data_IF_384097168437
#
_entry.id   IF_384097168437
#
_cell.length_a   1.000
_cell.length_b   1.000
_cell.length_c   1.000
_cell.angle_alpha   90.00
_cell.angle_beta   90.00
_cell.angle_gamma   90.00
#
_symmetry.space_group_name_H-M   'P 1'
#
loop_
_entity.id
_entity.type
_entity.pdbx_description
1 polymer ?
#
# COMPACT_ATOMS: atom_id res chain seq x y z
N UNK A 1 -57.71 -58.90 73.04
CA UNK A 1 -57.52 -59.84 73.59
C UNK A 1 -56.54 -60.21 72.58
N UNK A 2 -55.77 -61.02 73.64
CA UNK A 2 -54.66 -62.35 72.50
C UNK A 2 -53.35 -61.85 71.01
N UNK A 3 -53.05 -61.66 71.13
CA UNK A 3 -51.67 -62.18 71.77
C UNK A 3 -51.09 -62.50 69.71
N UNK A 4 -49.70 -62.46 69.78
CA UNK A 4 -48.95 -62.91 68.95
C UNK A 4 -49.27 -63.67 67.47
N UNK A 5 -48.47 -63.52 66.43
CA UNK A 5 -47.76 -64.32 65.58
C UNK A 5 -46.32 -64.38 64.94
N UNK A 6 -45.05 -64.58 65.87
CA UNK A 6 -44.00 -64.27 65.46
C UNK A 6 -43.85 -65.17 64.02
N UNK A 7 -42.99 -65.02 63.31
CA UNK A 7 -42.42 -65.97 61.99
C UNK A 7 -41.56 -65.60 61.64
N UNK A 8 -40.53 -66.22 61.28
CA UNK A 8 -39.30 -65.24 60.41
C UNK A 8 -38.96 -65.61 59.45
N UNK A 9 -38.03 -65.14 58.33
CA UNK A 9 -37.06 -64.72 56.93
C UNK A 9 -37.36 -63.86 56.47
N UNK A 10 -36.13 -63.06 55.99
CA UNK A 10 -35.47 -64.00 54.70
C UNK A 10 -34.19 -62.95 54.86
N UNK A 11 -32.90 -63.83 54.27
CA UNK A 11 -31.78 -62.20 54.18
C UNK A 11 -31.33 -62.45 52.87
N UNK A 12 -31.16 -61.44 52.63
CA UNK A 12 -31.37 -60.80 51.27
C UNK A 12 -29.46 -60.26 51.24
N UNK A 13 -29.07 -60.91 50.16
CA UNK A 13 -27.67 -60.87 50.02
C UNK A 13 -27.80 -59.13 49.38
N UNK A 14 -26.69 -58.62 49.37
CA UNK A 14 -26.27 -56.96 48.87
C UNK A 14 -24.91 -56.99 48.10
N UNK A 15 -24.43 -57.27 47.38
CA UNK A 15 -23.83 -57.15 46.58
C UNK A 15 -23.11 -55.56 46.25
N UNK A 16 -22.18 -55.25 46.71
CA UNK A 16 -21.65 -53.67 46.56
C UNK A 16 -20.72 -53.67 45.09
N UNK A 17 -21.71 -52.68 44.40
CA UNK A 17 -21.01 -52.25 43.47
C UNK A 17 -19.89 -51.34 43.44
N UNK A 18 -18.80 -51.29 43.37
CA UNK A 18 -17.61 -50.21 43.36
C UNK A 18 -17.97 -49.03 41.79
N UNK A 19 -18.38 -47.58 42.00
CA UNK A 19 -17.60 -46.53 40.93
C UNK A 19 -16.88 -46.47 40.29
N UNK A 20 -16.61 -46.56 39.03
CA UNK A 20 -15.59 -46.44 38.09
C UNK A 20 -15.19 -45.20 38.77
N UNK A 21 -13.13 -44.65 38.00
CA UNK A 21 -13.19 -43.96 38.35
C UNK A 21 -13.07 -42.52 36.92
N UNK A 22 -13.17 -41.03 37.54
CA UNK A 22 -13.28 -40.03 36.71
C UNK A 22 -12.29 -40.24 35.50
N UNK A 23 -12.40 -40.75 34.43
CA UNK A 23 -11.22 -40.69 33.39
C UNK A 23 -11.67 -39.20 32.86
N UNK A 24 -12.46 -38.19 32.97
CA UNK A 24 -12.64 -36.62 32.64
C UNK A 24 -11.38 -35.53 32.95
N UNK A 25 -10.91 -35.77 34.13
CA UNK A 25 -9.87 -35.36 34.72
C UNK A 25 -8.49 -35.19 33.90
N UNK A 26 -8.49 -36.28 33.81
CA UNK A 26 -7.31 -36.88 32.78
C UNK A 26 -6.57 -36.04 31.16
N UNK A 27 -7.91 -36.03 30.77
CA UNK A 27 -8.06 -35.57 29.47
C UNK A 27 -7.79 -34.03 29.33
N UNK A 28 -8.97 -33.30 30.56
CA UNK A 28 -8.44 -31.89 30.56
C UNK A 28 -7.09 -31.30 30.79
N UNK A 29 -6.12 -32.39 31.56
CA UNK A 29 -5.15 -31.64 31.70
C UNK A 29 -3.94 -32.18 30.63
N UNK A 30 -4.41 -32.66 29.85
CA UNK A 30 -3.54 -33.09 28.23
C UNK A 30 -3.88 -32.36 27.23
N UNK A 31 -4.91 -31.68 27.53
CA UNK A 31 -5.20 -30.82 26.65
C UNK A 31 -5.32 -29.33 26.61
N UNK A 32 -4.96 -29.32 27.64
CA UNK A 32 -3.83 -27.72 28.25
C UNK A 32 -2.65 -27.46 28.40
N UNK A 33 -2.17 -29.03 28.46
CA UNK A 33 -0.84 -28.88 28.65
C UNK A 33 -0.12 -28.83 26.95
N UNK A 34 -0.81 -29.47 25.88
CA UNK A 34 -0.62 -29.08 24.55
C UNK A 34 -1.05 -28.15 24.11
N UNK A 35 -2.01 -27.13 24.51
CA UNK A 35 -2.20 -25.70 24.07
C UNK A 35 -0.64 -24.65 25.02
N UNK A 36 -0.52 -24.88 25.89
CA UNK A 36 0.68 -24.33 26.42
C UNK A 36 2.00 -24.60 25.86
N UNK A 37 2.01 -25.85 25.56
CA UNK A 37 3.47 -26.28 24.70
C UNK A 37 3.38 -26.07 23.45
N UNK A 38 2.08 -25.67 22.71
CA UNK A 38 2.28 -24.82 21.69
C UNK A 38 2.27 -23.45 21.43
N UNK A 39 1.73 -22.80 22.53
CA UNK A 39 1.96 -21.70 22.92
C UNK A 39 3.42 -20.91 23.32
N UNK A 40 4.07 -21.69 23.75
CA UNK A 40 5.81 -21.85 24.54
C UNK A 40 6.52 -21.86 22.81
N UNK A 41 6.20 -22.90 22.38
CA UNK A 41 6.72 -23.09 20.84
C UNK A 41 6.52 -22.44 20.08
N UNK A 42 5.64 -21.72 19.59
CA UNK A 42 5.16 -20.59 18.44
C UNK A 42 5.91 -19.52 19.23
N UNK A 43 5.97 -18.98 20.57
CA UNK A 43 6.40 -17.68 20.89
C UNK A 43 7.54 -18.25 21.20
N UNK A 44 8.14 -19.14 21.46
CA UNK A 44 10.10 -19.31 21.15
C UNK A 44 9.92 -19.08 19.44
N UNK A 45 9.44 -19.77 18.35
CA UNK A 45 9.98 -19.60 17.32
C UNK A 45 10.04 -18.09 16.68
N UNK A 46 8.50 -17.45 17.17
CA UNK A 46 8.71 -15.78 16.53
C UNK A 46 9.61 -15.38 17.61
N UNK A 47 10.05 -15.11 18.83
CA UNK A 47 11.19 -15.32 19.53
C UNK A 47 12.55 -15.35 18.54
N UNK A 48 12.84 -16.52 18.78
CA UNK A 48 14.03 -16.62 17.52
C UNK A 48 14.32 -15.73 16.19
N UNK A 49 13.04 -15.91 15.21
CA UNK A 49 12.86 -15.15 14.02
C UNK A 49 13.35 -13.60 13.92
N UNK A 50 12.55 -12.89 15.47
CA UNK A 50 12.96 -11.58 15.58
C UNK A 50 14.63 -11.50 16.49
N UNK A 51 15.05 -12.59 17.15
CA UNK A 51 16.61 -12.73 17.73
C UNK A 51 17.14 -12.73 16.00
N UNK A 52 17.00 -13.57 14.81
CA UNK A 52 17.97 -13.80 13.47
C UNK A 52 17.30 -12.48 12.88
N UNK A 53 16.18 -11.72 12.29
CA UNK A 53 16.33 -10.23 12.56
C UNK A 53 16.92 -9.34 13.26
N UNK A 54 17.19 -9.62 13.97
CA UNK A 54 17.91 -8.31 15.36
C UNK A 54 19.67 -8.26 15.26
N UNK A 55 19.60 -9.59 14.48
CA UNK A 55 21.40 -10.12 14.57
C UNK A 55 22.08 -9.34 13.26
N UNK A 56 21.19 -9.31 12.17
CA UNK A 56 21.53 -8.50 10.82
C UNK A 56 21.16 -7.17 11.36
N UNK A 57 22.40 -6.51 11.74
CA UNK A 57 22.46 -5.44 12.04
C UNK A 57 22.42 -4.87 10.55
N UNK A 58 21.34 -3.74 9.79
CA UNK A 58 21.18 -3.35 8.38
C UNK A 58 22.65 -2.70 7.73
N UNK A 59 23.14 -3.91 6.77
CA UNK A 59 24.05 -3.62 6.68
C UNK A 59 23.76 -1.90 5.49
N UNK A 60 24.27 -0.96 5.87
CA UNK A 60 24.40 0.31 5.73
C UNK A 60 24.43 0.33 4.21
N UNK A 61 23.07 0.51 3.14
CA UNK A 61 23.03 0.47 2.04
C UNK A 61 23.53 2.13 1.92
N UNK A 62 25.04 2.36 1.19
CA UNK A 62 25.38 3.73 1.03
C UNK A 62 25.00 4.00 -0.45
N UNK A 63 23.81 3.98 -0.75
CA UNK A 63 22.73 4.55 -1.22
C UNK A 63 23.05 5.98 -1.67
N UNK A 64 22.74 6.75 -2.90
CA UNK A 64 22.91 8.25 -3.02
C UNK A 64 21.59 8.10 -2.37
N UNK A 65 21.69 9.21 -1.82
CA UNK A 65 20.43 9.49 -0.89
C UNK A 65 19.48 10.63 -1.99
N UNK A 66 18.41 10.16 -1.81
CA UNK A 66 17.07 10.91 -2.85
C UNK A 66 16.04 9.64 -3.24
N UNK A 67 15.42 10.05 -4.13
CA UNK A 67 14.29 8.56 -4.60
C UNK A 67 14.99 7.94 -5.30
N UNK A 68 14.27 6.99 -5.32
CA UNK A 68 14.67 5.52 -6.17
C UNK A 68 13.79 5.22 -7.00
N UNK A 69 13.84 6.41 -8.27
CA UNK A 69 13.56 6.13 -9.17
C UNK A 69 14.58 6.53 -10.67
N UNK A 70 15.76 6.40 -10.43
CA UNK A 70 16.39 6.79 -11.44
C UNK A 70 16.74 5.44 -12.59
N UNK A 71 15.93 4.46 -12.38
CA UNK A 71 16.24 3.56 -13.54
C UNK A 71 15.24 3.13 -14.49
N UNK A 72 14.09 4.44 -14.33
CA UNK A 72 12.87 4.60 -15.16
C UNK A 72 13.24 4.71 -16.50
N UNK A 73 12.75 3.76 -17.70
CA UNK A 73 12.73 4.10 -18.60
C UNK A 73 11.37 4.73 -19.28
N UNK A 74 11.74 5.19 -20.73
CA UNK A 74 10.32 5.58 -21.50
C UNK A 74 10.02 4.41 -22.11
N UNK A 75 8.77 4.10 -22.37
CA UNK A 75 8.15 3.15 -23.35
C UNK A 75 8.62 2.95 -24.18
N UNK A 76 8.74 1.81 -24.81
CA UNK A 76 9.60 2.08 -26.16
C UNK A 76 8.35 1.97 -27.66
N UNK A 77 7.50 1.51 -26.91
CA UNK A 77 6.10 2.27 -27.64
C UNK A 77 6.45 3.91 -28.40
N UNK A 78 6.47 4.60 -27.37
CA UNK A 78 6.81 6.16 -27.21
C UNK A 78 7.31 6.63 -28.84
N UNK A 79 8.19 5.46 -28.83
CA UNK A 79 8.96 5.93 -30.18
C UNK A 79 8.50 5.92 -31.31
N UNK A 80 7.88 4.72 -31.02
CA UNK A 80 7.19 4.51 -32.40
C UNK A 80 5.83 5.80 -32.83
N UNK A 81 5.40 5.74 -31.78
CA UNK A 81 4.29 6.76 -31.72
C UNK A 81 4.54 7.99 -31.60
N UNK A 82 5.59 8.32 -31.93
CA UNK A 82 6.13 9.83 -32.27
C UNK A 82 6.44 10.93 -30.79
N UNK A 83 6.55 10.20 -30.00
CA UNK A 83 6.57 10.67 -28.67
C UNK A 83 8.37 10.35 -27.63
N UNK A 84 8.80 10.30 -27.85
CA UNK A 84 10.13 9.70 -27.39
C UNK A 84 11.09 10.34 -26.63
N UNK A 85 10.84 11.48 -26.92
CA UNK A 85 11.40 12.96 -25.84
C UNK A 85 10.75 13.44 -25.43
N UNK A 86 9.54 13.56 -25.74
CA UNK A 86 8.16 14.22 -25.34
C UNK A 86 6.97 13.91 -24.30
N UNK A 87 6.89 12.63 -24.03
CA UNK A 87 6.22 11.76 -23.63
C UNK A 87 5.48 12.44 -22.24
N UNK A 88 4.31 13.07 -22.71
CA UNK A 88 3.27 13.14 -21.65
C UNK A 88 2.24 11.62 -21.58
N UNK A 89 2.41 11.58 -19.97
CA UNK A 89 1.02 10.38 -19.76
C UNK A 89 0.09 10.82 -18.61
N UNK A 90 -1.31 10.71 -19.12
CA UNK A 90 -2.30 11.11 -17.99
C UNK A 90 -3.58 10.12 -17.62
N UNK A 91 -3.97 9.58 -16.62
CA UNK A 91 -5.44 8.86 -16.32
C UNK A 91 -6.30 10.17 -16.19
N UNK A 92 -6.29 11.02 -16.44
CA UNK A 92 -7.05 12.20 -16.06
C UNK A 92 -8.01 12.98 -16.67
N UNK A 93 -7.61 12.95 -18.38
CA UNK A 93 -8.44 13.59 -18.87
C UNK A 93 -9.51 13.51 -19.01
N UNK A 94 -10.76 14.74 -18.46
CA UNK A 94 -12.22 14.81 -18.25
C UNK A 94 -12.83 13.67 -19.77
N UNK A 95 -12.05 13.75 -20.67
CA UNK A 95 -13.01 13.55 -22.19
C UNK A 95 -12.49 12.30 -22.61
N UNK A 96 -11.15 11.28 -22.06
CA UNK A 96 -11.27 10.17 -21.92
C UNK A 96 -11.42 9.05 -20.92
N UNK A 97 -11.68 7.59 -20.87
CA UNK A 97 -11.46 7.02 -19.84
C UNK A 97 -10.03 6.03 -20.02
N UNK A 98 -9.68 5.38 -19.34
CA UNK A 98 -8.22 4.73 -19.02
C UNK A 98 -7.20 6.08 -19.35
N UNK A 99 -6.50 5.48 -19.47
CA UNK A 99 -4.66 6.30 -19.98
C UNK A 99 -4.66 6.90 -20.75
N UNK A 100 -4.27 8.01 -21.24
CA UNK A 100 -3.54 8.75 -22.57
C UNK A 100 -2.19 9.05 -22.68
N UNK A 101 -1.22 9.61 -23.98
CA UNK A 101 -0.22 10.14 -24.01
C UNK A 101 -0.46 11.30 -25.06
N UNK A 102 0.46 12.81 -24.57
CA UNK A 102 0.47 13.52 -24.80
C UNK A 102 1.71 14.28 -24.66
N UNK A 103 1.68 15.30 -25.71
CA UNK A 103 2.93 16.08 -26.12
C UNK A 103 3.41 17.00 -24.57
N UNK A 104 4.11 16.71 -24.02
CA UNK A 104 4.35 16.81 -22.32
C UNK A 104 5.22 17.82 -22.47
N UNK A 105 5.30 18.78 -23.70
CA UNK A 105 6.09 20.11 -23.80
C UNK A 105 5.27 21.15 -23.81
N UNK A 106 3.66 20.67 -23.95
CA UNK A 106 2.99 21.50 -23.97
C UNK A 106 2.21 21.66 -22.48
N UNK A 107 2.07 22.73 -22.11
CA UNK A 107 1.76 22.66 -20.58
C UNK A 107 0.44 21.77 -20.77
N UNK A 108 -0.11 21.56 -19.54
CA UNK A 108 -1.28 20.86 -18.85
C UNK A 108 -2.70 21.02 -19.56
N UNK A 109 -2.38 22.99 -18.84
CA UNK A 109 -3.47 23.93 -18.93
C UNK A 109 -3.48 24.55 -20.68
N UNK A 110 -2.96 23.96 -21.49
CA UNK A 110 -2.69 24.34 -22.92
C UNK A 110 -4.31 24.14 -23.12
N UNK A 111 -4.80 23.98 -23.97
CA UNK A 111 -6.12 23.93 -24.65
C UNK A 111 -5.71 22.20 -24.80
N UNK A 112 -6.68 21.49 -24.86
CA UNK A 112 -6.59 20.11 -25.53
C UNK A 112 -6.52 19.61 -26.77
N UNK A 113 -6.85 20.87 -27.60
CA UNK A 113 -6.46 20.48 -29.15
C UNK A 113 -5.23 20.92 -29.46
N UNK A 114 -4.26 21.79 -28.31
CA UNK A 114 -2.64 21.14 -29.06
C UNK A 114 -1.79 20.83 -27.63
N UNK A 115 -2.62 19.59 -27.35
CA UNK A 115 -1.68 18.65 -25.97
C UNK A 115 -1.60 17.40 -27.06
N UNK A 116 -1.72 17.04 -28.30
CA UNK A 116 -1.71 15.97 -29.19
C UNK A 116 -1.74 14.49 -28.37
N UNK A 117 -2.83 14.56 -28.26
CA UNK A 117 -3.94 13.19 -27.23
C UNK A 117 -3.66 12.51 -27.97
N UNK A 118 -3.36 10.77 -28.07
CA UNK A 118 -3.42 9.84 -28.35
C UNK A 118 -3.27 8.72 -27.20
N UNK A 119 -4.31 7.91 -27.97
CA UNK A 119 -5.21 6.55 -27.03
C UNK A 119 -5.09 5.19 -27.86
N UNK A 120 -4.34 4.18 -27.19
CA UNK A 120 -4.00 2.95 -27.58
C UNK A 120 -5.53 2.25 -27.84
N UNK A 121 -6.05 0.98 -28.19
CA UNK A 121 -7.47 1.04 -28.49
C UNK A 121 -7.59 -0.17 -26.82
N UNK A 122 -6.33 -0.23 -26.39
CA UNK A 122 -6.69 -1.07 -25.47
C UNK A 122 -6.86 -0.62 -23.70
N UNK A 123 -6.25 0.61 -23.83
CA UNK A 123 -6.03 1.64 -22.68
C UNK A 123 -6.91 2.06 -21.90
N UNK A 124 -8.39 1.80 -22.17
CA UNK A 124 -9.32 2.11 -21.81
C UNK A 124 -10.56 1.00 -21.19
N UNK A 125 -9.65 -0.24 -21.58
CA UNK A 125 -10.25 -1.86 -21.30
C UNK A 125 -10.55 -1.74 -20.00
N UNK A 126 -9.69 -1.10 -18.86
CA UNK A 126 -10.05 -1.32 -17.30
C UNK A 126 -11.06 -0.36 -16.81
N UNK A 127 -11.56 0.61 -17.89
CA UNK A 127 -12.41 1.43 -17.16
C UNK A 127 -11.17 2.74 -17.36
N UNK A 128 -11.94 4.06 -15.92
CA UNK A 128 -11.58 4.77 -15.83
C UNK A 128 -10.08 4.31 -14.84
N UNK A 129 -8.73 4.82 -15.23
CA UNK A 129 -7.91 4.70 -14.65
C UNK A 129 -7.38 5.79 -13.68
N UNK A 130 -6.65 5.19 -12.23
CA UNK A 130 -5.87 6.14 -11.81
C UNK A 130 -4.62 6.08 -11.23
N UNK A 131 -3.89 5.83 -10.25
CA UNK A 131 -2.53 5.91 -9.58
C UNK A 131 -1.70 5.27 -11.26
N UNK A 132 -0.48 5.54 -11.86
CA UNK A 132 -0.04 4.72 -12.55
C UNK A 132 2.27 5.27 -11.98
N UNK A 133 2.66 3.72 -12.48
CA UNK A 133 3.79 4.15 -12.64
C UNK A 133 4.51 3.21 -13.74
N UNK A 134 5.86 3.78 -14.04
CA UNK A 134 6.78 3.63 -15.19
C UNK A 134 8.23 2.47 -14.20
N UNK A 135 8.58 1.13 -14.91
CA UNK A 135 9.45 0.48 -14.19
C UNK A 135 10.72 0.63 -15.44
N UNK A 136 11.17 -0.43 -15.05
CA UNK A 136 12.84 -0.42 -15.43
C UNK A 136 12.43 -0.39 -16.88
N UNK A 137 12.17 -1.12 -17.54
CA UNK A 137 11.64 -1.77 -19.03
C UNK A 137 10.80 -0.90 -20.07
N UNK A 138 10.42 0.21 -18.90
CA UNK A 138 9.31 0.84 -19.57
C UNK A 138 7.87 0.74 -19.34
N UNK A 139 7.86 -0.62 -18.50
CA UNK A 139 6.23 -1.05 -18.77
C UNK A 139 5.17 -0.03 -17.91
N UNK A 140 4.09 0.03 -17.84
CA UNK A 140 3.34 1.17 -16.84
C UNK A 140 2.41 0.28 -16.33
N UNK A 141 2.28 -0.07 -14.79
CA UNK A 141 1.71 -0.22 -13.90
C UNK A 141 0.57 0.49 -13.64
N UNK A 142 -0.53 0.03 -13.54
CA UNK A 142 -2.15 1.18 -13.19
C UNK A 142 -3.29 0.25 -12.43
N UNK A 143 -3.61 1.22 -12.16
CA UNK A 143 -5.33 0.22 -11.78
C UNK A 143 -6.71 1.38 -11.62
N UNK A 144 -7.89 0.45 -11.90
CA UNK A 144 -9.04 1.08 -11.99
C UNK A 144 -9.30 2.02 -11.04
N UNK A 145 -9.59 3.29 -11.31
CA UNK A 145 -10.21 4.09 -10.18
C UNK A 145 -11.30 4.91 -10.46
N UNK A 146 -12.91 4.64 -10.28
CA UNK A 146 -14.06 4.90 -10.38
C UNK A 146 -13.82 6.65 -9.82
N UNK A 147 -14.61 7.41 -11.20
CA UNK A 147 -14.50 8.62 -10.99
C UNK A 147 -16.17 9.33 -10.29
N UNK A 148 -17.10 9.18 -11.13
CA UNK A 148 -18.02 9.62 -10.96
C UNK A 148 -19.27 8.36 -11.24
N UNK A 149 -19.05 7.21 -11.98
CA UNK A 149 -19.65 6.09 -11.26
C UNK A 149 -19.15 4.30 -11.42
N UNK A 150 -19.22 3.90 -10.16
CA UNK A 150 -18.83 2.68 -10.50
C UNK A 150 -19.32 1.20 -11.60
N UNK A 151 -20.04 1.82 -12.40
CA UNK A 151 -20.62 0.94 -13.67
C UNK A 151 -19.14 1.36 -14.29
N UNK A 152 -18.34 2.00 -14.57
CA UNK A 152 -17.09 2.42 -15.36
C UNK A 152 -16.08 1.73 -14.76
N UNK A 153 -16.23 1.03 -13.84
CA UNK A 153 -15.32 0.33 -12.89
C UNK A 153 -15.86 -0.71 -12.31
N UNK A 154 -16.48 -1.81 -12.39
CA UNK A 154 -17.17 -2.55 -11.88
C UNK A 154 -16.22 -3.15 -10.87
N UNK A 155 -16.98 -3.53 -8.96
CA UNK A 155 -16.29 -3.56 -8.30
C UNK A 155 -14.92 -5.12 -8.58
N UNK A 156 -15.68 -5.99 -9.04
CA UNK A 156 -14.21 -7.02 -9.35
C UNK A 156 -12.87 -6.46 -10.19
N UNK A 157 -12.76 -5.47 -10.64
CA UNK A 157 -11.98 -4.77 -11.02
C UNK A 157 -11.08 -3.86 -10.75
N UNK A 158 -11.61 -3.33 -9.47
CA UNK A 158 -11.13 -2.50 -8.19
C UNK A 158 -9.58 -3.32 -7.54
N UNK A 159 -9.28 -4.30 -7.41
CA UNK A 159 -7.95 -5.11 -7.25
C UNK A 159 -7.06 -5.50 -8.45
N UNK A 160 -7.27 -5.34 -9.12
CA UNK A 160 -6.60 -5.64 -10.41
C UNK A 160 -5.57 -4.62 -10.77
N UNK A 161 -3.92 -4.84 -10.68
CA UNK A 161 -3.13 -4.11 -11.30
C UNK A 161 -3.45 -4.22 -12.73
N UNK A 162 -3.26 -3.48 -13.81
CA UNK A 162 -3.00 -3.87 -15.10
C UNK A 162 -1.70 -3.33 -15.59
N UNK A 163 -1.02 -4.00 -16.58
CA UNK A 163 0.51 -3.36 -17.21
C UNK A 163 -0.22 -3.10 -18.57
N UNK A 164 0.82 -1.94 -19.09
CA UNK A 164 0.77 -1.79 -20.64
C UNK A 164 2.37 -2.03 -20.73
N UNK A 165 2.12 -3.00 -21.69
CA UNK A 165 3.48 -3.75 -22.29
C UNK A 165 4.28 -2.31 -22.97
N UNK A 166 5.81 -2.38 -22.62
CA UNK A 166 6.60 -1.69 -23.35
C UNK A 166 6.84 -1.44 -24.88
N UNK A 167 6.90 -2.36 -25.38
CA UNK A 167 6.45 -2.89 -26.49
C UNK A 167 5.56 -2.58 -27.67
N UNK A 168 4.39 -3.83 -27.12
CA UNK A 168 3.15 -3.31 -27.57
C UNK A 168 1.78 -2.53 -27.34
N UNK A 169 2.90 -2.25 -26.60
CA UNK A 169 1.74 -0.49 -26.07
C UNK A 169 0.17 -1.58 -25.86
N UNK A 170 0.13 -2.57 -25.30
CA UNK A 170 -1.20 -3.20 -25.22
C UNK A 170 -1.21 -2.99 -23.57
N UNK A 171 -2.59 -2.87 -22.97
CA UNK A 171 -3.37 -2.87 -21.80
C UNK A 171 -3.50 -4.28 -21.34
N UNK A 172 -3.27 -4.96 -20.28
CA UNK A 172 -3.59 -6.41 -20.01
C UNK A 172 -3.44 -6.49 -18.27
N UNK A 173 -3.87 -7.12 -17.69
CA UNK A 173 -4.22 -7.61 -16.43
C UNK A 173 -3.03 -8.27 -16.20
N UNK A 174 -2.38 -7.85 -14.91
CA UNK A 174 -1.25 -8.25 -14.07
C UNK A 174 -1.43 -8.76 -13.22
N UNK A 175 -1.56 -8.64 -12.22
CA UNK A 175 -1.93 -9.24 -10.98
C UNK A 175 -3.13 -8.61 -10.46
N UNK A 176 -3.70 -9.60 -9.74
CA UNK A 176 -5.24 -9.69 -8.53
C UNK A 176 -4.79 -9.60 -7.17
N UNK A 177 -4.62 -8.54 -6.49
CA UNK A 177 -4.84 -8.35 -5.06
C UNK A 177 -5.80 -9.50 -4.21
N UNK A 178 -4.78 -10.14 -4.06
CA UNK A 178 -5.50 -11.58 -2.68
C UNK A 178 -6.64 -11.00 -2.04
N UNK A 179 -7.98 -11.56 -1.10
CA UNK A 179 -8.87 -11.27 0.24
C UNK A 179 -8.89 -9.72 0.11
N UNK A 180 -8.86 -9.09 -1.15
CA UNK A 180 -9.58 -7.61 -1.17
C UNK A 180 -11.04 -7.92 -1.39
N UNK A 181 -11.80 -7.16 -0.88
CA UNK A 181 -13.62 -7.39 -0.52
C UNK A 181 -13.86 -6.39 -2.54
N UNK A 182 -14.97 -6.80 -2.48
CA UNK A 182 -15.71 -5.95 -3.43
C UNK A 182 -15.95 -4.89 -2.72
N UNK A 183 -15.39 -3.57 -3.66
CA UNK A 183 -16.07 -2.56 -3.66
C UNK A 183 -17.36 -2.43 -3.14
N UNK A 184 -17.79 -1.66 -1.71
CA UNK A 184 -19.51 -1.33 -1.01
C UNK A 184 -19.67 0.36 -1.53
N UNK A 185 -21.06 0.43 -1.09
CA UNK A 185 -21.55 1.58 -1.45
C UNK A 185 -20.81 2.66 -0.34
N UNK A 186 -19.91 2.05 0.27
CA UNK A 186 -19.45 2.83 1.36
C UNK A 186 -18.31 3.09 1.38
N UNK A 187 -17.34 2.39 0.30
CA UNK A 187 -15.64 2.73 -0.23
C UNK A 187 -16.16 1.63 -1.69
N UNK A 188 -16.46 2.77 -2.63
CA UNK A 188 -16.50 2.17 -4.00
C UNK A 188 -14.89 2.43 -4.67
N UNK A 189 -13.81 2.24 -3.78
CA UNK A 189 -12.40 2.51 -4.20
C UNK A 189 -11.62 1.08 -3.76
N UNK A 190 -10.82 0.63 -4.26
CA UNK A 190 -9.64 -0.32 -4.18
C UNK A 190 -8.59 -0.13 -3.99
N UNK A 191 -7.67 0.05 -5.16
CA UNK A 191 -6.18 0.32 -5.75
C UNK A 191 -6.32 2.02 -5.63
N UNK A 192 -5.57 2.77 -4.78
CA UNK A 192 -5.05 4.08 -5.01
C UNK A 192 -3.95 4.49 -5.21
N UNK A 193 -2.75 3.85 -4.58
CA UNK A 193 -1.56 4.19 -4.40
C UNK A 193 -0.61 3.37 -5.71
N UNK A 194 0.81 3.84 -6.11
CA UNK A 194 1.76 2.79 -6.25
C UNK A 194 3.00 3.89 -6.25
N UNK A 195 3.93 3.02 -6.50
CA UNK A 195 4.94 3.66 -6.28
C UNK A 195 5.93 2.41 -6.72
N UNK A 196 6.68 2.50 -7.56
CA UNK A 196 8.18 1.51 -8.36
C UNK A 196 9.68 2.06 -7.73
N UNK A 197 10.00 0.90 -6.89
CA UNK A 197 11.41 1.16 -6.54
C UNK A 197 12.63 0.56 -7.25
N UNK A 198 13.62 1.08 -7.95
CA UNK A 198 14.46 0.87 -8.76
C UNK A 198 15.61 0.00 -8.38
N UNK A 199 15.60 -0.48 -6.78
CA UNK A 199 16.80 -0.76 -6.52
C UNK A 199 16.22 -2.38 -6.21
N UNK A 200 15.44 -2.88 -5.92
CA UNK A 200 14.33 -4.47 -5.54
C UNK A 200 13.77 -4.88 -6.52
N UNK A 201 13.60 -3.80 -7.77
CA UNK A 201 12.31 -4.03 -8.50
C UNK A 201 10.96 -4.09 -7.60
N UNK A 202 10.64 -4.20 -7.09
CA UNK A 202 9.57 -4.03 -6.80
C UNK A 202 8.55 -2.83 -6.77
N UNK A 203 7.15 -2.98 -7.01
CA UNK A 203 6.10 -2.44 -7.12
C UNK A 203 4.98 -2.16 -5.61
N UNK A 204 4.90 -1.26 -5.29
CA UNK A 204 4.03 -1.23 -3.62
C UNK A 204 3.05 -0.60 -4.48
N UNK A 205 1.88 -1.03 -4.00
CA UNK A 205 0.32 -0.78 -4.09
C UNK A 205 -0.21 -0.50 -2.63
N UNK A 206 -0.99 0.19 -2.46
CA UNK A 206 -2.00 0.66 -1.52
C UNK A 206 -3.57 0.17 -2.59
N UNK A 207 -4.06 -0.27 -1.08
CA UNK A 207 -5.65 -0.72 -1.45
C UNK A 207 -6.16 0.10 -0.10
N UNK A 208 -7.60 0.68 -0.45
CA UNK A 208 -8.55 0.51 0.93
C UNK A 208 -9.90 0.05 0.55
N UNK A 209 -9.53 -1.14 -0.44
CA UNK A 209 -10.82 -2.02 -0.25
C UNK A 209 -10.71 -2.91 1.16
N UNK A 210 -12.37 -2.71 1.16
CA UNK A 210 -12.75 -3.73 2.36
C UNK A 210 -13.17 -2.20 3.55
N UNK A 211 -12.22 -1.18 3.52
CA UNK A 211 -12.68 0.46 4.54
C UNK A 211 -13.81 0.64 4.22
N UNK A 212 -14.59 1.39 5.38
CA UNK A 212 -15.67 1.69 5.65
C UNK A 212 -15.17 3.20 6.49
N UNK A 213 -16.91 4.10 6.54
CA UNK A 213 -16.39 5.15 6.97
C UNK A 213 -15.82 4.93 8.27
N UNK A 214 -15.89 3.71 9.31
CA UNK A 214 -15.88 3.56 10.85
C UNK A 214 -14.62 2.29 10.61
N UNK A 215 -14.87 1.70 9.87
CA UNK A 215 -13.25 0.97 10.16
C UNK A 215 -12.40 0.97 8.66
N UNK A 216 -10.90 0.96 9.20
CA UNK A 216 -10.01 1.08 8.67
C UNK A 216 -8.92 -0.18 8.01
N UNK A 217 -9.48 -0.49 6.94
CA UNK A 217 -9.34 -2.42 6.70
C UNK A 217 -7.86 -1.88 5.36
N UNK A 218 -7.69 -0.76 4.88
CA UNK A 218 -6.42 -0.35 4.12
C UNK A 218 -5.19 -1.44 4.26
N UNK A 219 -4.59 -1.65 3.22
CA UNK A 219 -2.91 -2.49 3.51
C UNK A 219 -2.29 -1.73 2.24
N UNK A 220 -0.71 -1.34 2.29
CA UNK A 220 0.14 -1.63 1.61
C UNK A 220 0.81 -3.09 1.05
N UNK A 221 1.13 -3.32 0.08
CA UNK A 221 1.12 -4.81 -0.49
C UNK A 221 2.42 -4.39 -1.00
N UNK A 222 3.33 -5.36 -1.13
CA UNK A 222 4.69 -5.31 -2.03
C UNK A 222 4.62 -6.74 -2.79
N UNK A 223 5.35 -6.18 -4.74
CA UNK A 223 4.80 -6.92 -5.52
C UNK A 223 6.13 -6.86 -6.09
N UNK A 224 6.76 -8.20 -6.30
CA UNK A 224 8.10 -8.63 -6.81
C UNK A 224 7.81 -8.41 -8.49
N UNK A 225 8.06 -7.71 -9.17
CA UNK A 225 7.66 -7.84 -10.50
C UNK A 225 8.50 -8.95 -11.53
N UNK A 226 9.48 -9.60 -10.91
CA UNK A 226 9.96 -10.65 -11.81
C UNK A 226 9.14 -11.92 -11.20
N UNK A 227 9.01 -12.07 -9.89
CA UNK A 227 8.30 -13.41 -8.97
C UNK A 227 6.84 -13.07 -9.15
N UNK A 228 6.58 -12.15 -9.33
CA UNK A 228 5.21 -11.21 -8.93
C UNK A 228 4.64 -12.07 -7.61
N UNK A 229 5.49 -12.49 -6.64
CA UNK A 229 5.57 -12.59 -5.67
C UNK A 229 4.21 -11.39 -4.63
N UNK A 230 3.67 -11.43 -3.84
CA UNK A 230 3.07 -10.52 -3.51
C UNK A 230 3.03 -10.91 -1.58
N UNK A 231 3.34 -9.71 -0.81
CA UNK A 231 3.63 -9.69 0.56
C UNK A 231 2.85 -8.27 1.33
N UNK A 232 2.17 -8.52 2.24
CA UNK A 232 1.44 -7.26 2.93
C UNK A 232 2.98 -6.65 3.57
N UNK A 233 2.77 -5.76 3.58
CA UNK A 233 3.57 -4.62 3.99
C UNK A 233 3.15 -3.90 5.04
N UNK A 234 2.43 -3.53 4.87
CA UNK A 234 1.45 -2.52 6.19
C UNK A 234 0.11 -3.11 5.94
N UNK A 235 -0.35 -2.78 7.18
CA UNK A 235 -2.02 -3.43 7.44
C UNK A 235 -2.60 -2.33 8.46
N UNK A 236 -3.86 -2.36 8.15
CA UNK A 236 -4.50 -1.32 8.83
C UNK A 236 -4.23 0.46 8.32
N UNK A 237 -3.89 0.71 7.14
CA UNK A 237 -3.77 1.75 6.66
C UNK A 237 -4.57 2.56 5.73
N UNK A 238 -5.31 3.57 5.54
CA UNK A 238 -5.75 3.87 4.18
C UNK A 238 -5.18 4.38 3.45
N UNK A 239 -4.03 4.05 2.74
CA UNK A 239 -2.99 5.11 2.01
C UNK A 239 -3.50 5.46 0.29
N UNK A 240 -3.58 6.68 -0.03
CA UNK A 240 -3.25 7.18 -1.51
C UNK A 240 -1.94 7.86 -2.13
N UNK A 241 -1.31 8.30 -1.88
CA UNK A 241 -0.04 8.55 -2.06
C UNK A 241 0.98 7.43 -1.85
N UNK A 242 2.10 7.09 -2.61
CA UNK A 242 3.07 6.36 -1.92
C UNK A 242 4.36 6.83 -3.02
N UNK A 243 5.65 6.79 -2.04
CA UNK A 243 7.19 7.03 -3.04
C UNK A 243 7.99 6.33 -2.05
N UNK A 244 8.97 5.61 -2.02
CA UNK A 244 9.84 5.36 -1.95
C UNK A 244 11.67 6.53 -1.92
N UNK A 245 11.86 6.58 -1.00
CA UNK A 245 13.14 7.66 -0.58
C UNK A 245 14.36 6.27 0.33
N UNK A 246 15.81 6.17 -0.31
CA UNK A 246 16.88 6.51 0.31
C UNK A 246 17.11 7.93 1.20
N UNK A 247 16.89 7.62 2.48
CA UNK A 247 17.66 8.75 3.74
C UNK A 247 19.20 8.49 3.95
N UNK A 248 19.27 9.21 4.87
CA UNK A 248 20.79 8.68 5.48
C UNK A 248 21.05 7.24 6.31
N UNK A 249 19.69 7.41 6.80
CA UNK A 249 19.85 5.84 7.98
C UNK A 249 19.40 5.00 7.37
N UNK A 250 18.58 4.75 5.96
CA UNK A 250 17.98 3.97 5.76
C UNK A 250 17.32 4.11 4.10
N UNK A 251 16.11 3.21 3.45
CA UNK A 251 15.39 3.45 2.61
C UNK A 251 13.94 3.28 3.18
N UNK A 252 12.78 4.04 2.91
CA UNK A 252 11.48 4.25 3.96
C UNK A 252 11.20 4.14 2.54
N UNK A 253 9.66 3.48 2.65
CA UNK A 253 8.12 3.88 2.15
C UNK A 253 7.48 5.05 2.56
N UNK A 254 7.01 6.50 1.87
CA UNK A 254 6.82 7.34 2.77
C UNK A 254 5.03 7.20 1.56
N UNK A 255 3.95 7.48 2.93
CA UNK A 255 2.60 7.06 2.46
C UNK A 255 1.94 8.01 2.72
N UNK A 256 1.00 8.98 1.82
CA UNK A 256 0.39 9.55 2.02
C UNK A 256 -1.26 9.02 2.59
N UNK A 257 -1.97 9.77 3.71
CA UNK A 257 -3.00 8.80 3.98
C UNK A 257 -4.14 9.56 3.54
N UNK A 258 -5.14 8.76 3.46
CA UNK A 258 -6.59 8.98 2.67
C UNK A 258 -7.31 9.29 3.57
N UNK A 259 -7.65 9.36 5.08
CA UNK A 259 -8.01 9.67 6.31
C UNK A 259 -7.73 11.07 6.82
N UNK A 260 -6.38 11.51 6.36
CA UNK A 260 -5.83 12.59 7.04
C UNK A 260 -5.12 13.21 5.77
N UNK A 261 -4.55 14.26 6.11
CA UNK A 261 -3.75 15.19 5.62
C UNK A 261 -2.24 14.61 5.62
N UNK A 262 -1.83 14.19 6.34
CA UNK A 262 -0.68 13.64 6.85
C UNK A 262 0.25 12.60 6.12
N UNK A 263 1.82 12.53 6.15
CA UNK A 263 2.43 11.70 5.65
C UNK A 263 3.36 11.16 6.92
N UNK A 264 3.08 9.74 6.51
CA UNK A 264 3.52 8.71 7.51
C UNK A 264 5.00 8.26 6.26
N UNK A 265 5.51 7.22 7.15
CA UNK A 265 6.47 6.25 6.75
C UNK A 265 6.38 5.02 7.23
N UNK A 266 7.15 3.73 6.99
CA UNK A 266 7.95 2.77 7.90
C UNK A 266 8.92 2.16 6.92
N UNK A 267 9.82 2.10 7.70
CA UNK A 267 11.35 2.14 7.16
C UNK A 267 11.17 0.19 6.11
N UNK A 268 12.32 0.37 5.33
CA UNK A 268 12.46 -0.99 4.50
C UNK A 268 13.85 -1.31 4.20
N UNK A 269 13.95 -2.64 4.91
CA UNK A 269 15.51 -3.48 5.01
C UNK A 269 15.65 -3.12 3.14
N UNK A 270 17.18 -3.90 3.40
CA UNK A 270 17.71 -3.80 1.71
C UNK A 270 17.00 -4.68 0.75
N UNK A 271 16.11 -5.67 1.11
CA UNK A 271 15.29 -6.31 -0.22
C UNK A 271 13.87 -6.00 -0.78
N UNK A 272 13.51 -4.29 0.14
CA UNK A 272 12.13 -3.85 0.38
C UNK A 272 10.87 -3.90 1.03
N UNK A 273 11.69 -4.93 2.05
CA UNK A 273 10.15 -5.28 3.35
C UNK A 273 10.36 -3.71 4.36
N UNK A 274 9.31 -3.70 4.12
CA UNK A 274 8.78 -2.91 5.74
C UNK A 274 9.59 -3.40 7.03
N UNK A 275 9.75 -2.88 7.92
CA UNK A 275 10.48 -3.04 9.07
C UNK A 275 10.14 -1.74 9.96
N UNK A 276 9.64 -2.00 11.46
CA UNK A 276 9.39 -1.81 12.31
C UNK A 276 8.06 -1.25 12.11
N UNK A 277 7.96 0.29 13.06
CA UNK A 277 6.16 0.40 13.01
C UNK A 277 6.17 1.53 12.35
N UNK A 278 4.96 1.89 11.67
CA UNK A 278 4.35 3.24 11.02
C UNK A 278 4.82 4.56 11.67
N UNK A 279 5.23 5.45 11.75
CA UNK A 279 5.10 6.75 12.39
C UNK A 279 5.33 8.11 11.01
N UNK A 280 3.96 9.02 11.60
CA UNK A 280 4.04 10.19 11.04
C UNK A 280 5.13 11.10 11.25
N UNK A 281 5.61 11.49 9.75
CA UNK A 281 6.62 12.18 9.51
C UNK A 281 6.17 13.92 9.38
N UNK A 282 5.40 14.01 9.12
CA UNK A 282 4.39 15.54 8.16
C UNK A 282 2.83 15.56 8.73
N UNK A 283 2.68 16.63 9.67
CA UNK A 283 1.10 16.99 9.84
C UNK A 283 1.16 18.29 9.09
N UNK A 284 0.29 18.16 8.41
CA UNK A 284 -0.16 19.41 7.48
C UNK A 284 -1.27 19.81 6.99
N UNK A 285 -2.03 20.05 8.56
CA UNK A 285 -3.10 20.32 8.87
C UNK A 285 -3.45 21.85 8.43
N UNK A 286 -2.34 22.56 9.74
CA UNK A 286 -2.68 23.98 9.33
C UNK A 286 -2.35 24.73 8.04
N UNK A 287 -1.37 23.60 7.65
CA UNK A 287 -1.03 24.43 6.36
C UNK A 287 -1.97 24.00 5.06
N UNK A 288 -2.54 23.66 4.69
CA UNK A 288 -4.40 23.31 4.06
C UNK A 288 -5.14 23.36 4.37
N UNK A 289 -5.70 24.06 5.76
CA UNK A 289 -6.61 24.54 6.56
C UNK A 289 -8.03 24.98 5.79
N UNK A 290 -7.76 25.60 4.12
CA UNK A 290 -8.57 26.58 3.74
C UNK A 290 -8.71 25.32 2.07
N UNK A 291 -8.29 24.08 2.43
CA UNK A 291 -8.76 23.31 1.44
C UNK A 291 -9.04 22.28 2.03
N UNK A 292 -10.80 21.69 1.29
CA UNK A 292 -11.57 20.81 1.63
C UNK A 292 -11.12 19.44 1.66
N UNK A 293 -11.50 18.90 2.43
CA UNK A 293 -10.82 16.95 2.55
C UNK A 293 -9.21 16.83 2.12
N UNK A 294 -8.37 17.82 2.48
CA UNK A 294 -7.16 17.63 1.61
C UNK A 294 -6.41 16.13 1.99
N UNK A 295 -6.03 15.30 0.75
CA UNK A 295 -5.20 14.45 1.19
C UNK A 295 -3.67 14.48 -0.04
N UNK A 296 -3.09 13.96 0.60
CA UNK A 296 -1.68 13.99 -0.33
C UNK A 296 -1.81 12.89 -1.25
N UNK A 297 -2.29 12.80 -2.63
CA UNK A 297 -2.65 11.72 -3.31
C UNK A 297 -1.43 11.51 -4.20
N UNK A 298 -0.21 12.32 -4.38
CA UNK A 298 1.25 11.55 -5.23
C UNK A 298 2.09 12.68 -4.06
N UNK A 299 3.09 11.83 -3.91
CA UNK A 299 4.54 12.18 -3.58
C UNK A 299 5.90 12.11 -4.31
N UNK A 300 6.32 13.10 -4.59
CA UNK A 300 7.23 12.99 -5.35
C UNK A 300 9.07 13.60 -5.06
N UNK A 301 9.90 13.20 -5.29
CA UNK A 301 11.27 13.36 -4.86
C UNK A 301 12.31 13.52 -6.39
N UNK A 302 12.50 14.59 -5.96
CA UNK A 302 13.58 15.11 -6.70
C UNK A 302 15.62 15.12 -5.96
N UNK A 303 15.70 14.64 -6.58
CA UNK A 303 17.64 13.83 -5.12
C UNK A 303 16.84 14.35 -4.21
N UNK A 304 17.09 15.05 -3.08
CA UNK A 304 17.00 15.64 -1.93
C UNK A 304 15.66 16.65 -1.73
N UNK A 305 14.47 16.58 -2.35
CA UNK A 305 13.23 17.38 -2.62
C UNK A 305 12.03 16.53 -2.51
N UNK A 306 11.12 16.74 -1.39
CA UNK A 306 9.62 16.04 -1.35
C UNK A 306 8.92 17.12 -2.11
N UNK A 307 8.28 16.70 -2.95
CA UNK A 307 6.84 17.61 -3.66
C UNK A 307 5.67 16.79 -3.32
N UNK A 308 4.75 17.46 -2.73
CA UNK A 308 3.33 16.54 -2.25
C UNK A 308 2.25 17.47 -2.98
N UNK A 309 1.64 16.32 -3.62
CA UNK A 309 0.42 16.90 -4.67
C UNK A 309 -0.70 16.40 -3.68
N UNK A 310 -1.55 17.66 -3.17
CA UNK A 310 -2.80 17.39 -2.29
C UNK A 310 -3.69 17.94 -3.50
N UNK A 311 -4.80 17.08 -2.89
CA UNK A 311 -5.93 17.05 -3.56
C UNK A 311 -7.59 16.62 -2.92
N UNK A 312 -8.68 17.45 -2.92
CA UNK A 312 -9.60 17.37 -1.86
C UNK A 312 -10.19 15.30 -2.33
N UNK A 313 -9.86 14.52 -0.99
CA UNK A 313 -10.54 13.25 -1.44
C UNK A 313 -11.38 12.79 -0.40
N UNK A 314 -12.30 12.05 -0.38
CA UNK A 314 -13.25 11.38 0.06
C UNK A 314 -13.65 9.84 -0.07
N UNK A 315 -14.12 9.55 0.48
CA UNK A 315 -14.47 7.89 -0.02
C UNK A 315 -15.90 7.78 -0.39
N UNK A 316 -16.67 9.22 -1.17
CA UNK A 316 -17.32 8.80 -2.39
C UNK A 316 -17.37 9.46 -3.27
N UNK A 317 -17.56 9.02 -4.72
CA UNK A 317 -17.76 9.11 -6.27
C UNK A 317 -18.27 10.83 -6.15
N UNK A 318 -17.73 12.09 -6.71
CA UNK A 318 -17.69 12.92 -6.78
C UNK A 318 -17.78 13.72 -8.20
N UNK A 319 -18.16 13.97 -9.43
CA UNK A 319 -17.93 14.97 -10.03
C UNK A 319 -17.66 16.21 -9.89
N UNK A 320 -16.04 16.21 -9.98
CA UNK A 320 -15.27 16.77 -9.44
C UNK A 320 -15.48 18.38 -10.75
N UNK A 321 -15.89 19.49 -10.58
CA UNK A 321 -16.00 20.35 -11.54
C UNK A 321 -14.49 20.74 -11.86
N UNK A 322 -13.76 20.99 -10.83
CA UNK A 322 -12.59 21.57 -11.17
C UNK A 322 -11.38 21.46 -10.66
N UNK A 323 -10.37 20.44 -10.83
CA UNK A 323 -9.20 20.19 -10.54
C UNK A 323 -8.33 21.20 -9.32
N UNK A 324 -8.73 20.92 -8.43
CA UNK A 324 -8.14 21.68 -7.19
C UNK A 324 -7.11 20.82 -7.00
N UNK A 325 -5.87 21.55 -7.01
CA UNK A 325 -4.63 20.80 -6.61
C UNK A 325 -3.29 21.78 -5.61
N UNK A 326 -3.37 21.63 -4.94
CA UNK A 326 -1.96 22.21 -4.05
C UNK A 326 -0.90 21.52 -4.22
N UNK A 327 0.79 22.47 -4.22
CA UNK A 327 1.57 21.52 -3.69
C UNK A 327 2.51 22.11 -3.08
N UNK A 328 2.98 21.43 -2.13
CA UNK A 328 3.92 21.77 -1.04
C UNK A 328 5.32 20.82 -1.27
N UNK A 329 6.43 21.20 -0.86
CA UNK A 329 8.12 21.20 -0.92
C UNK A 329 8.58 21.60 0.51
N UNK A 330 9.41 20.53 0.02
CA UNK A 330 10.00 20.06 1.44
C UNK A 330 11.55 19.71 0.66
N UNK A 331 12.96 20.10 1.94
CA UNK A 331 14.11 19.75 1.58
C UNK A 331 14.49 18.54 2.76
N UNK A 332 15.11 17.56 2.42
CA UNK A 332 15.65 16.40 3.12
C UNK A 332 16.91 17.27 4.14
N UNK A 333 17.09 17.28 5.42
CA UNK A 333 17.60 17.33 6.23
C UNK A 333 18.76 15.53 6.94
N UNK A 334 19.86 15.47 6.01
CA UNK A 334 20.33 14.69 6.22
C UNK A 334 21.04 14.87 7.51
N UNK A 335 21.42 15.56 8.44
CA UNK A 335 22.19 15.25 9.73
C UNK A 335 20.74 14.69 10.87
N UNK A 336 19.25 15.41 10.55
CA UNK A 336 18.24 15.23 11.16
C UNK A 336 17.75 13.66 10.87
N UNK A 337 18.10 12.97 9.44
CA UNK A 337 17.02 11.84 8.79
C UNK A 337 15.79 12.86 8.44
N UNK A 338 15.38 13.84 8.27
CA UNK A 338 13.98 14.20 8.43
C UNK A 338 13.48 15.68 6.98
N UNK A 339 12.06 15.70 7.22
CA UNK A 339 11.82 16.91 6.70
C UNK A 339 11.63 18.26 6.38
N UNK A 340 12.05 19.24 6.29
CA UNK A 340 12.05 20.37 6.39
C UNK A 340 10.99 21.36 5.32
N UNK A 341 10.27 22.74 5.76
CA UNK A 341 9.80 22.99 4.81
C UNK A 341 10.92 23.95 3.71
N UNK A 342 10.00 24.21 2.31
CA UNK A 342 10.56 24.97 1.51
C UNK A 342 10.19 26.52 1.89
N UNK A 343 11.18 27.07 1.94
CA UNK A 343 12.53 27.65 1.75
C UNK A 343 13.13 27.83 3.31
N UNK A 344 13.23 26.66 4.10
CA UNK A 344 13.97 27.05 5.56
C UNK A 344 15.33 26.85 5.16
N UNK A 345 16.30 27.60 5.42
CA UNK A 345 17.90 27.48 5.44
C UNK A 345 18.27 25.79 5.66
N UNK A 346 18.55 25.32 4.75
CA UNK A 346 19.36 24.04 4.87
C UNK A 346 20.47 24.20 5.25
N UNK A 347 21.33 23.86 6.35
CA UNK A 347 22.69 24.41 6.66
C UNK A 347 23.37 24.17 5.41
N UNK A 348 24.31 25.15 5.28
CA UNK A 348 25.00 24.92 3.94
C UNK A 348 26.16 24.10 4.25
N UNK A 349 26.53 22.55 4.91
CA UNK A 349 27.53 21.93 5.37
C UNK A 349 28.16 21.29 4.39
N UNK A 350 27.42 20.95 3.13
CA UNK A 350 27.67 19.61 2.49
C UNK A 350 27.39 20.07 0.99
N UNK A 351 27.96 21.56 0.22
CA UNK A 351 27.63 21.82 -1.13
C UNK A 351 29.22 21.18 -1.59
N UNK A 352 30.05 20.74 -0.57
CA UNK A 352 31.44 20.38 -1.06
C UNK A 352 31.82 19.33 -1.42
N UNK A 353 31.87 19.01 -2.56
CA UNK A 353 32.10 17.62 -3.29
C UNK A 353 31.11 16.64 -3.94
N UNK A 354 30.32 17.28 -5.17
CA UNK A 354 29.72 16.20 -6.32
C UNK A 354 30.07 16.60 -7.51
N UNK A 355 31.66 17.23 -8.22
CA UNK A 355 31.93 17.31 -9.15
C UNK A 355 33.07 16.22 -9.21
N UNK A 356 32.67 15.03 -9.61
CA UNK A 356 33.36 13.69 -10.56
C UNK A 356 32.71 13.21 -11.42
#
# INVERSE_FOLDING_TARGET
>A
MGKRRQTATLRRRRTTASAPPNATRGFLLLAVGVIVLLAVAGAGWWMTRRAEQASQAPTQSSGVIGGVTGCRSIPRFAARLGYADRLGISTSERLYRGLVIFDGRVPVTADPALRDIHQEPSWDDAGTLGPFVIDRDGHIYTAAVPRTAVSDNPPGSLNVIYRIDSDTAELQPFVTLPGAPAGSSDNPFGILGMTYDCDTHALYVSTVAGSTRQSEEGRIVRIDLASREISDEVIGIDAIGLAVFQGRTGKRLYVGLARSADVGSVELDAAGHATGEFRIDLTLDEQVTTFADPRVRRISFDQTNMTLFIVPFTFNLRAVSEQQQVTLRYGYDAERDSWVPFPASIPASDRAHLHG
#
